data_IF_451788920355
#
_entry.id   IF_451788920355
#
_cell.length_a   1.000
_cell.length_b   1.000
_cell.length_c   1.000
_cell.angle_alpha   90.00
_cell.angle_beta   90.00
_cell.angle_gamma   90.00
#
_symmetry.space_group_name_H-M   'P 1'
#
loop_
_entity.id
_entity.type
_entity.pdbx_description
1 polymer ?
#
# COMPACT_ATOMS: atom_id res chain seq x y z
N UNK A 1 99.73 -25.54 -32.76
CA UNK A 1 98.42 -25.58 -33.61
C UNK A 1 97.34 -24.98 -33.33
N UNK A 2 97.19 -23.46 -33.82
CA UNK A 2 95.83 -22.36 -33.53
C UNK A 2 95.09 -22.85 -32.13
N UNK A 3 95.61 -21.18 -30.84
CA UNK A 3 94.72 -20.13 -31.02
C UNK A 3 92.84 -19.83 -30.46
N UNK A 4 93.19 -18.66 -29.84
CA UNK A 4 92.02 -18.04 -29.30
C UNK A 4 90.60 -18.87 -28.60
N UNK A 5 89.94 -18.62 -27.99
CA UNK A 5 89.81 -17.14 -27.02
C UNK A 5 88.80 -17.44 -25.56
N UNK A 6 89.64 -16.35 -24.74
CA UNK A 6 88.24 -15.79 -23.53
C UNK A 6 87.22 -15.82 -24.25
N UNK A 7 86.11 -15.91 -23.06
CA UNK A 7 85.15 -14.99 -22.57
C UNK A 7 84.36 -15.26 -20.63
N UNK A 8 84.88 -14.29 -20.21
CA UNK A 8 84.13 -14.36 -18.54
C UNK A 8 82.43 -14.54 -18.88
N UNK A 9 81.53 -15.42 -18.28
CA UNK A 9 80.16 -15.22 -17.78
C UNK A 9 80.02 -14.80 -16.49
N UNK A 10 79.68 -13.35 -16.36
CA UNK A 10 78.77 -12.68 -15.14
C UNK A 10 77.48 -13.21 -15.04
N UNK A 11 77.52 -13.53 -13.52
CA UNK A 11 76.15 -14.28 -12.70
C UNK A 11 75.15 -13.20 -13.11
N UNK A 12 74.23 -13.89 -13.37
CA UNK A 12 72.96 -13.07 -13.62
C UNK A 12 72.16 -13.65 -12.27
N UNK A 13 72.31 -12.56 -11.82
CA UNK A 13 70.55 -12.80 -10.47
C UNK A 13 69.67 -12.45 -11.06
N UNK A 14 68.78 -13.69 -11.11
CA UNK A 14 67.07 -13.79 -11.52
C UNK A 14 66.63 -13.22 -10.34
N UNK A 15 65.63 -12.09 -10.06
CA UNK A 15 64.87 -11.90 -9.56
C UNK A 15 63.91 -12.28 -9.67
N UNK A 16 62.76 -12.93 -9.07
CA UNK A 16 61.98 -13.64 -9.45
C UNK A 16 60.93 -13.12 -8.64
N UNK A 17 59.86 -11.99 -9.27
CA UNK A 17 59.15 -10.73 -8.88
C UNK A 17 57.66 -11.97 -9.13
N UNK A 18 57.24 -12.51 -8.04
CA UNK A 18 55.85 -12.69 -7.72
C UNK A 18 54.64 -11.62 -8.00
N UNK A 19 54.57 -11.29 -9.07
CA UNK A 19 53.24 -10.68 -9.57
C UNK A 19 52.11 -10.57 -8.79
N UNK A 20 52.04 -10.14 -7.61
CA UNK A 20 50.70 -9.72 -6.82
C UNK A 20 49.19 -9.60 -8.19
N UNK A 21 48.69 -10.18 -8.55
CA UNK A 21 47.47 -9.72 -9.19
C UNK A 21 46.34 -9.95 -8.14
N UNK A 22 46.22 -8.51 -7.66
CA UNK A 22 45.33 -7.98 -6.83
C UNK A 22 43.91 -8.11 -7.85
N UNK A 23 43.00 -9.03 -7.76
CA UNK A 23 41.72 -9.25 -8.14
C UNK A 23 40.75 -8.04 -7.65
N UNK A 24 40.65 -6.96 -8.72
CA UNK A 24 39.69 -6.17 -8.81
C UNK A 24 38.46 -6.58 -9.08
N UNK A 25 37.66 -7.64 -7.77
CA UNK A 25 36.60 -7.70 -7.59
C UNK A 25 35.79 -6.76 -6.87
N UNK A 26 35.10 -6.14 -7.99
CA UNK A 26 34.40 -4.92 -7.85
C UNK A 26 33.49 -4.86 -6.53
N UNK A 27 33.76 -3.90 -6.06
CA UNK A 27 32.92 -3.71 -4.80
C UNK A 27 31.81 -2.32 -5.61
N UNK A 28 30.65 -3.45 -5.05
CA UNK A 28 29.33 -2.96 -5.26
C UNK A 28 29.36 -1.99 -4.88
N UNK A 29 29.41 -0.51 -5.07
CA UNK A 29 29.34 0.64 -4.02
C UNK A 29 28.00 0.36 -3.36
N UNK A 30 28.08 0.80 -2.17
CA UNK A 30 26.66 1.10 -1.44
C UNK A 30 25.96 1.78 -1.86
N UNK A 31 25.03 1.67 -2.47
CA UNK A 31 23.80 2.53 -3.35
C UNK A 31 22.84 2.86 -1.73
N UNK A 32 23.18 4.02 -1.28
CA UNK A 32 22.03 4.76 -0.28
C UNK A 32 21.39 4.74 -0.63
N UNK A 33 19.90 4.61 -0.37
CA UNK A 33 18.90 4.72 -0.60
C UNK A 33 18.39 6.57 -0.15
N UNK A 34 17.46 7.39 -0.89
CA UNK A 34 16.53 8.56 -0.13
C UNK A 34 15.40 8.71 -1.22
N UNK A 35 14.50 9.67 -0.16
CA UNK A 35 13.59 9.75 -0.76
C UNK A 35 13.10 10.48 -1.95
N UNK A 36 12.94 10.37 -3.14
CA UNK A 36 12.94 10.26 -4.53
C UNK A 36 13.76 10.15 -5.35
N UNK A 37 14.84 9.52 -5.07
CA UNK A 37 15.04 8.57 -6.07
C UNK A 37 14.16 7.21 -5.85
N UNK A 38 13.70 7.20 -7.36
CA UNK A 38 12.72 6.04 -7.49
C UNK A 38 13.00 4.58 -7.68
N UNK A 39 12.82 3.52 -7.14
CA UNK A 39 12.55 2.03 -7.35
C UNK A 39 11.51 1.22 -8.15
N UNK A 40 11.57 1.09 -9.14
CA UNK A 40 10.28 0.63 -9.61
C UNK A 40 10.81 -0.90 -10.52
N UNK A 41 9.55 -1.60 -10.82
CA UNK A 41 9.14 -2.84 -11.74
C UNK A 41 8.28 -3.10 -12.34
N UNK A 42 7.69 -3.72 -13.60
CA UNK A 42 6.75 -3.88 -13.99
C UNK A 42 7.11 -5.81 -14.14
N UNK A 43 6.32 -6.16 -14.14
CA UNK A 43 5.95 -7.91 -14.51
C UNK A 43 5.03 -7.87 -14.81
N UNK A 44 4.85 -9.18 -16.15
CA UNK A 44 3.63 -9.87 -16.47
C UNK A 44 3.09 -11.36 -15.40
N UNK A 45 2.21 -11.27 -14.78
CA UNK A 45 2.08 -11.69 -13.84
C UNK A 45 2.27 -13.33 -14.07
N UNK A 46 1.69 -13.64 -15.10
CA UNK A 46 1.54 -15.26 -15.61
C UNK A 46 3.14 -16.08 -15.47
N UNK A 47 3.90 -15.05 -16.18
CA UNK A 47 5.40 -15.62 -16.74
C UNK A 47 6.39 -15.05 -16.07
N UNK A 48 6.02 -14.11 -15.36
CA UNK A 48 7.50 -13.54 -14.59
C UNK A 48 8.32 -12.73 -14.94
N UNK A 49 7.81 -12.50 -16.39
CA UNK A 49 9.00 -11.47 -17.13
C UNK A 49 9.00 -9.97 -16.80
N UNK A 50 10.29 -9.49 -16.58
CA UNK A 50 10.23 -8.18 -16.23
C UNK A 50 10.10 -7.28 -17.36
N UNK A 51 9.08 -6.35 -17.53
CA UNK A 51 9.01 -5.49 -18.68
C UNK A 51 9.36 -4.23 -18.60
N UNK A 52 9.37 -3.45 -17.38
CA UNK A 52 10.55 -2.83 -16.88
C UNK A 52 10.33 -2.73 -15.88
N UNK A 53 12.01 -1.90 -15.46
CA UNK A 53 12.55 -1.85 -14.08
C UNK A 53 13.63 -0.25 -13.99
N UNK A 54 13.66 -0.03 -12.66
CA UNK A 54 14.86 1.16 -12.04
C UNK A 54 15.08 0.94 -11.14
N UNK A 55 16.12 0.26 -10.93
CA UNK A 55 16.47 0.13 -9.21
C UNK A 55 16.17 -0.83 -8.39
N UNK A 56 15.94 -1.74 -8.81
CA UNK A 56 14.58 -3.16 -8.76
C UNK A 56 15.37 -3.69 -7.96
N UNK A 57 16.37 -4.04 -7.53
CA UNK A 57 17.23 -4.34 -6.10
C UNK A 57 17.90 -3.29 -5.38
N UNK A 58 17.39 -2.04 -5.30
CA UNK A 58 17.56 -1.62 -4.20
C UNK A 58 17.44 -1.35 -2.77
N UNK A 59 17.80 -1.65 -1.76
CA UNK A 59 17.17 -2.32 -0.74
C UNK A 59 16.36 -0.92 0.12
N UNK A 60 15.43 -1.01 0.02
CA UNK A 60 14.46 0.18 0.72
C UNK A 60 13.18 0.10 1.99
N UNK A 61 13.63 0.80 2.64
CA UNK A 61 12.21 0.64 4.08
C UNK A 61 10.89 0.58 3.28
N UNK A 62 10.34 -0.83 3.50
CA UNK A 62 8.74 -1.17 3.07
C UNK A 62 7.83 -0.54 3.23
N UNK A 63 7.96 0.42 4.31
CA UNK A 63 6.49 1.15 5.05
C UNK A 63 5.56 -0.17 5.01
N UNK A 64 3.96 -0.11 4.84
CA UNK A 64 3.20 -0.80 5.18
C UNK A 64 3.02 -1.41 4.10
N UNK A 65 4.17 -1.22 2.83
CA UNK A 65 4.02 -2.69 2.19
C UNK A 65 4.40 -4.35 2.63
N UNK A 66 5.04 -4.06 3.75
CA UNK A 66 5.13 -5.13 4.87
C UNK A 66 3.82 -6.23 5.42
N UNK A 67 2.45 -5.57 5.23
CA UNK A 67 1.28 -6.09 5.39
C UNK A 67 1.23 -7.15 4.28
N UNK A 68 1.90 -6.87 3.05
CA UNK A 68 1.57 -7.84 2.37
C UNK A 68 2.10 -9.02 2.36
N UNK A 69 3.25 -9.65 2.90
CA UNK A 69 3.75 -10.52 3.58
C UNK A 69 2.72 -10.82 4.73
N UNK A 70 2.25 -10.37 5.84
CA UNK A 70 1.36 -10.28 6.59
C UNK A 70 0.25 -11.18 6.20
N UNK A 71 -0.59 -10.65 4.81
CA UNK A 71 -1.62 -11.42 4.43
C UNK A 71 -1.40 -12.63 3.65
N UNK A 72 0.28 -12.93 3.05
CA UNK A 72 0.37 -13.99 2.56
C UNK A 72 0.38 -15.07 3.62
N UNK A 73 1.20 -14.69 4.54
CA UNK A 73 0.90 -15.89 5.75
C UNK A 73 -0.14 -15.65 6.74
N UNK A 74 -1.08 -14.97 6.87
CA UNK A 74 -2.11 -15.47 6.94
C UNK A 74 -3.20 -16.51 5.78
N UNK A 75 -3.44 -15.89 4.32
CA UNK A 75 -3.82 -16.65 3.84
C UNK A 75 -3.32 -18.37 3.72
N UNK A 76 -1.98 -18.44 3.87
CA UNK A 76 -1.18 -19.41 4.13
C UNK A 76 -1.93 -20.51 5.42
N UNK A 77 -2.29 -19.59 6.45
CA UNK A 77 -2.44 -20.26 7.71
C UNK A 77 -4.29 -20.35 7.38
N UNK A 78 -5.08 -19.71 6.85
CA UNK A 78 -6.44 -19.99 6.18
C UNK A 78 -6.64 -21.42 5.34
N UNK A 79 -5.62 -21.32 4.41
CA UNK A 79 -5.61 -22.56 3.29
C UNK A 79 -5.37 -23.89 3.72
N UNK A 80 -4.39 -23.50 4.50
CA UNK A 80 -3.60 -25.03 5.14
C UNK A 80 -4.62 -25.30 6.11
N UNK A 81 -5.91 -24.95 6.89
CA UNK A 81 -6.57 -25.09 7.88
C UNK A 81 -6.00 -25.06 9.20
N UNK A 82 -4.70 -23.95 9.60
CA UNK A 82 -4.53 -23.61 11.02
C UNK A 82 -5.15 -22.56 11.57
N UNK A 83 -5.57 -21.66 10.94
CA UNK A 83 -6.88 -20.98 11.31
C UNK A 83 -8.20 -20.60 10.33
N UNK A 84 -9.11 -20.00 10.57
CA UNK A 84 -10.01 -19.84 10.30
C UNK A 84 -10.63 -18.10 9.54
N UNK A 85 -11.28 -18.03 9.38
CA UNK A 85 -11.56 -16.40 8.84
C UNK A 85 -12.09 -15.83 10.14
N UNK A 86 -13.08 -16.51 10.19
CA UNK A 86 -14.23 -15.87 11.72
C UNK A 86 -13.37 -16.45 12.26
N UNK A 87 -12.56 -17.09 12.62
CA UNK A 87 -11.67 -17.23 14.06
C UNK A 87 -11.86 -15.83 14.69
N UNK A 88 -11.84 -16.00 16.21
CA UNK A 88 -11.73 -14.40 16.88
C UNK A 88 -10.60 -14.68 17.53
N UNK A 89 -9.51 -13.51 17.31
CA UNK A 89 -8.10 -13.29 17.77
C UNK A 89 -8.50 -12.02 18.75
N UNK A 90 -7.80 -11.95 20.09
CA UNK A 90 -7.58 -11.56 21.62
C UNK A 90 -6.52 -10.07 20.63
N UNK A 91 -6.77 -9.06 21.09
CA UNK A 91 -6.43 -7.79 21.12
C UNK A 91 -5.53 -7.61 22.49
N UNK A 92 -3.88 -7.99 22.44
CA UNK A 92 -3.09 -7.62 23.31
C UNK A 92 -2.70 -5.93 23.56
N UNK A 93 -2.62 -5.41 24.70
CA UNK A 93 -1.93 -3.67 24.98
C UNK A 93 -1.17 -3.13 23.63
N UNK A 94 0.16 -4.16 23.28
CA UNK A 94 0.93 -3.99 22.51
C UNK A 94 0.27 -3.85 20.88
N UNK A 95 -0.45 -4.95 20.62
CA UNK A 95 -0.85 -4.31 19.14
C UNK A 95 -2.09 -3.36 19.01
N UNK A 96 -2.92 -2.62 20.46
CA UNK A 96 -3.57 -1.52 20.69
C UNK A 96 -2.75 -0.40 20.17
N UNK A 97 -1.79 -0.19 20.52
CA UNK A 97 -0.64 0.77 21.19
C UNK A 97 -0.29 0.92 18.95
N UNK A 98 -0.08 0.09 18.74
CA UNK A 98 0.56 0.62 17.06
C UNK A 98 -0.33 1.32 16.18
N UNK A 99 0.37 3.01 16.22
CA UNK A 99 0.02 4.05 15.44
C UNK A 99 0.94 4.15 14.23
N UNK A 100 0.29 5.06 13.16
CA UNK A 100 -0.92 5.91 13.07
C UNK A 100 -1.82 5.12 12.93
N UNK A 101 -1.79 4.84 11.57
CA UNK A 101 -3.12 4.45 11.26
C UNK A 101 -3.38 2.72 11.25
N UNK A 102 -5.09 3.12 12.76
CA UNK A 102 -5.29 1.93 13.33
C UNK A 102 -6.67 2.31 13.31
N UNK A 103 -7.19 0.72 13.25
CA UNK A 103 -8.90 0.70 13.87
C UNK A 103 -9.42 1.60 14.89
N UNK A 104 -8.00 1.64 16.28
CA UNK A 104 -8.70 1.67 17.64
C UNK A 104 -9.22 0.90 18.41
N UNK A 105 -8.63 -0.23 18.01
CA UNK A 105 -8.92 -1.93 19.01
C UNK A 105 -8.70 -1.40 20.36
N UNK A 106 -8.98 -2.26 21.26
CA UNK A 106 -8.78 -1.95 22.50
C UNK A 106 -8.37 -3.30 23.00
N UNK A 107 -7.23 -3.15 24.20
CA UNK A 107 -7.16 -4.53 24.96
C UNK A 107 -7.72 -4.87 25.29
N UNK A 108 -7.52 -6.36 25.13
CA UNK A 108 -8.43 -7.84 25.29
C UNK A 108 -9.92 -7.76 25.18
N UNK A 109 -10.29 -6.82 23.80
CA UNK A 109 -11.21 -7.17 22.88
C UNK A 109 -10.79 -8.36 22.06
N UNK A 110 -11.77 -8.26 20.94
CA UNK A 110 -11.46 -9.87 19.74
C UNK A 110 -11.49 -9.15 18.75
N UNK A 111 -10.81 -9.47 17.17
CA UNK A 111 -11.26 -9.16 16.14
C UNK A 111 -11.20 -10.71 15.33
N UNK A 112 -12.17 -10.65 14.14
CA UNK A 112 -11.71 -11.81 13.12
C UNK A 112 -10.76 -11.54 12.69
N UNK A 113 -10.37 -12.57 12.00
CA UNK A 113 -9.14 -12.86 11.16
C UNK A 113 -9.24 -12.38 9.77
N UNK A 114 -10.36 -12.82 9.11
CA UNK A 114 -11.11 -11.85 8.63
C UNK A 114 -11.08 -10.08 8.47
N UNK A 115 -11.76 -9.92 9.46
CA UNK A 115 -11.59 -7.84 9.82
C UNK A 115 -10.27 -7.19 9.73
N UNK A 116 -9.22 -8.33 10.19
CA UNK A 116 -7.81 -8.05 10.52
C UNK A 116 -7.76 -8.04 8.76
N UNK A 117 -7.76 -8.77 8.18
CA UNK A 117 -7.38 -8.95 6.79
C UNK A 117 -8.01 -7.66 6.07
N UNK A 118 -9.72 -7.08 6.04
CA UNK A 118 -10.68 -6.65 5.82
C UNK A 118 -9.16 -5.04 5.90
N UNK A 119 -8.93 -4.85 7.30
CA UNK A 119 -8.41 -4.08 7.84
C UNK A 119 -6.91 -3.21 7.23
N UNK A 120 -5.99 -4.56 7.02
CA UNK A 120 -4.88 -4.42 6.43
C UNK A 120 -5.17 -4.00 5.09
N UNK A 121 -5.78 -4.60 4.13
CA UNK A 121 -6.31 -4.11 2.98
C UNK A 121 -6.80 -2.50 2.94
N UNK A 122 -7.97 -2.25 3.37
CA UNK A 122 -8.63 -1.34 3.14
C UNK A 122 -8.05 0.07 4.14
N UNK A 123 -7.50 -0.10 5.26
CA UNK A 123 -7.27 1.34 5.86
C UNK A 123 -5.58 0.80 6.54
N UNK A 124 -4.68 0.09 6.39
CA UNK A 124 -3.62 -0.46 6.59
C UNK A 124 -3.17 -0.18 7.72
N UNK A 125 -4.29 -1.29 8.56
CA UNK A 125 -4.48 -0.77 9.98
C UNK A 125 -3.41 -1.40 10.83
N UNK A 126 -2.30 -0.88 11.40
CA UNK A 126 -1.12 -1.30 12.36
C UNK A 126 -1.98 -2.09 13.73
N UNK A 127 -2.50 -1.55 13.96
CA UNK A 127 -3.16 -2.45 15.15
C UNK A 127 -3.76 -3.77 14.76
N UNK A 128 -4.64 -3.73 13.94
CA UNK A 128 -4.94 -4.94 13.47
C UNK A 128 -3.66 -5.92 12.98
N UNK A 129 -2.64 -5.02 11.75
CA UNK A 129 -1.62 -6.29 11.82
C UNK A 129 -0.53 -6.95 12.83
N UNK A 130 -0.48 -6.04 13.65
CA UNK A 130 -0.04 -6.45 15.01
C UNK A 130 -0.60 -7.61 15.50
N UNK A 131 -1.63 -7.29 15.88
CA UNK A 131 -2.80 -8.66 16.33
C UNK A 131 -2.66 -10.05 15.49
N UNK A 132 -3.15 -9.83 14.32
CA UNK A 132 -2.87 -10.70 13.48
C UNK A 132 -1.63 -11.50 13.80
N UNK A 133 -0.39 -10.55 13.49
CA UNK A 133 1.00 -11.16 13.71
C UNK A 133 0.93 -11.41 14.90
N UNK A 134 0.88 -11.34 16.17
CA UNK A 134 1.12 -11.89 17.54
C UNK A 134 -0.06 -13.44 17.25
N UNK A 135 -0.93 -13.45 16.75
CA UNK A 135 -1.81 -14.63 16.49
C UNK A 135 -0.97 -15.74 16.15
N UNK A 136 -0.82 -15.29 15.01
CA UNK A 136 0.00 -16.09 13.76
C UNK A 136 1.67 -16.89 14.42
N UNK A 137 1.75 -15.67 15.16
CA UNK A 137 3.31 -15.66 16.00
C UNK A 137 3.29 -16.50 17.13
N UNK A 138 1.99 -17.24 17.64
CA UNK A 138 1.64 -17.90 19.10
C UNK A 138 1.90 -16.93 20.20
N UNK A 139 1.13 -15.32 20.16
CA UNK A 139 1.34 -14.55 20.88
C UNK A 139 2.64 -13.05 20.66
N UNK A 140 3.24 -13.83 19.72
CA UNK A 140 5.04 -12.96 19.57
C UNK A 140 4.97 -12.41 18.01
N UNK A 141 4.94 -10.83 18.19
CA UNK A 141 5.47 -10.24 16.71
C UNK A 141 6.30 -10.68 16.64
N UNK A 142 7.36 -10.78 17.44
CA UNK A 142 8.89 -10.54 16.82
C UNK A 142 9.44 -11.94 16.05
N UNK A 143 8.40 -13.38 16.54
CA UNK A 143 8.76 -14.74 16.22
C UNK A 143 7.51 -14.69 14.89
N UNK A 144 6.56 -13.85 14.44
CA UNK A 144 5.68 -13.91 13.53
C UNK A 144 6.56 -12.77 12.53
N UNK A 145 7.36 -11.89 12.75
CA UNK A 145 8.53 -11.33 11.73
C UNK A 145 9.79 -12.26 11.22
N UNK A 146 9.93 -13.40 11.94
CA UNK A 146 10.86 -13.89 11.97
C UNK A 146 10.57 -15.01 10.88
N UNK A 147 9.38 -15.73 10.92
CA UNK A 147 8.64 -16.37 9.97
C UNK A 147 7.88 -15.79 8.73
N UNK A 148 7.89 -14.50 8.90
CA UNK A 148 7.70 -13.57 7.28
C UNK A 148 9.31 -13.51 6.81
N UNK A 149 10.25 -13.01 7.17
CA UNK A 149 11.91 -13.27 7.05
C UNK A 149 11.96 -14.41 5.81
N UNK A 150 11.86 -15.67 6.86
CA UNK A 150 11.83 -17.01 6.48
C UNK A 150 11.72 -17.67 4.86
N UNK A 151 10.14 -16.67 5.10
CA UNK A 151 8.62 -17.11 4.30
C UNK A 151 9.52 -16.48 2.64
N UNK A 152 10.18 -14.76 3.07
CA UNK A 152 10.49 -14.27 1.95
C UNK A 152 11.81 -14.96 1.46
N UNK A 153 12.71 -15.69 2.30
CA UNK A 153 14.06 -16.18 2.00
C UNK A 153 13.01 -17.36 0.51
N UNK A 154 12.08 -18.34 1.28
CA UNK A 154 11.20 -19.64 0.66
C UNK A 154 10.92 -18.78 -0.62
N UNK A 155 10.41 -17.71 -0.80
CA UNK A 155 9.92 -17.14 -1.95
C UNK A 155 11.05 -16.14 -3.10
N UNK A 156 12.54 -16.84 -2.76
CA UNK A 156 13.21 -15.72 -3.38
C UNK A 156 13.60 -14.49 -3.30
N UNK A 157 13.14 -13.90 -2.55
CA UNK A 157 13.00 -12.50 -1.88
C UNK A 157 14.45 -12.15 -1.27
N UNK A 158 15.16 -12.64 -1.68
CA UNK A 158 16.91 -12.60 -0.98
C UNK A 158 17.19 -10.82 -0.13
N UNK A 159 17.02 -9.75 -0.82
CA UNK A 159 16.80 -8.47 -0.44
C UNK A 159 16.13 -7.93 0.85
N UNK A 160 15.44 -9.29 0.93
CA UNK A 160 14.02 -8.47 2.52
C UNK A 160 14.20 -9.09 3.85
N UNK A 161 14.10 -8.37 4.08
CA UNK A 161 14.32 -8.87 5.97
C UNK A 161 12.97 -7.77 6.75
N UNK A 162 11.90 -8.89 7.35
CA UNK A 162 10.98 -8.09 8.28
C UNK A 162 11.35 -8.21 10.07
N UNK A 163 10.50 -7.36 10.40
CA UNK A 163 10.82 -7.27 12.16
C UNK A 163 9.90 -6.73 12.68
N UNK A 164 8.47 -6.46 12.38
CA UNK A 164 7.26 -6.37 12.69
C UNK A 164 6.04 -6.70 11.40
N UNK A 165 4.78 -6.74 11.58
CA UNK A 165 3.79 -7.56 11.13
C UNK A 165 3.15 -5.91 9.91
N UNK A 166 3.63 -5.20 10.86
CA UNK A 166 2.97 -3.52 10.09
C UNK A 166 3.67 -3.17 9.40
N UNK A 167 5.16 -3.29 9.18
CA UNK A 167 5.59 -2.30 8.25
C UNK A 167 6.22 -0.72 9.20
N UNK A 168 5.75 -0.37 10.57
CA UNK A 168 6.29 0.42 10.96
C UNK A 168 8.59 0.49 10.73
N UNK A 169 8.65 1.70 11.40
CA UNK A 169 9.65 2.02 11.36
C UNK A 169 10.44 1.17 12.02
N UNK A 170 11.91 0.46 11.51
CA UNK A 170 12.70 -0.27 12.27
C UNK A 170 13.99 -0.42 10.70
N UNK A 171 15.43 0.09 11.53
CA UNK A 171 16.42 0.31 10.59
C UNK A 171 16.66 -0.98 10.13
N UNK A 172 16.89 -2.54 10.65
CA UNK A 172 16.99 -3.76 10.37
C UNK A 172 15.78 -4.24 8.29
N UNK A 173 14.46 -3.23 8.89
CA UNK A 173 13.73 -3.86 8.26
C UNK A 173 14.16 -3.10 6.84
N UNK A 174 13.87 -4.42 6.12
CA UNK A 174 14.17 -3.72 4.31
C UNK A 174 13.44 -4.75 3.11
N UNK A 175 13.18 -4.24 2.32
CA UNK A 175 12.93 -4.90 0.83
C UNK A 175 13.64 -4.43 -0.33
N UNK A 176 13.33 -4.63 -1.21
CA UNK A 176 13.15 -4.23 -2.95
C UNK A 176 12.04 -4.28 -3.64
N UNK A 177 12.43 -3.53 -4.88
CA UNK A 177 11.01 -3.63 -5.40
C UNK A 177 10.67 -4.90 -6.54
N UNK A 178 11.93 -5.51 -6.52
CA UNK A 178 12.06 -7.25 -7.26
C UNK A 178 11.19 -8.08 -6.24
N UNK A 179 11.86 -7.83 -5.05
CA UNK A 179 10.93 -8.70 -4.03
C UNK A 179 9.27 -8.80 -3.78
N UNK A 180 9.29 -7.31 -3.52
CA UNK A 180 7.75 -6.93 -3.51
C UNK A 180 6.55 -7.39 -4.87
N UNK A 181 7.85 -7.29 -5.93
CA UNK A 181 6.56 -8.01 -7.46
C UNK A 181 6.56 -9.20 -7.28
N UNK A 182 7.40 -10.13 -6.71
CA UNK A 182 7.84 -11.10 -6.44
C UNK A 182 6.72 -11.86 -5.12
N UNK A 183 6.34 -11.30 -4.45
CA UNK A 183 5.18 -11.50 -3.36
C UNK A 183 4.03 -10.77 -4.02
N UNK A 184 3.84 -10.05 -4.56
CA UNK A 184 2.73 -9.71 -5.25
C UNK A 184 2.26 -11.09 -6.29
N UNK A 185 3.02 -11.46 -6.96
CA UNK A 185 2.29 -12.37 -7.91
C UNK A 185 2.18 -13.81 -6.60
N UNK A 186 2.99 -13.96 -6.18
CA UNK A 186 2.64 -15.30 -5.32
C UNK A 186 1.29 -15.29 -4.45
N UNK A 187 0.98 -13.59 -3.93
CA UNK A 187 -0.41 -13.44 -3.60
C UNK A 187 -1.36 -13.64 -4.62
N UNK A 188 -1.70 -13.67 -5.79
CA UNK A 188 -2.07 -13.45 -7.26
C UNK A 188 -2.34 -15.27 -7.50
N UNK A 189 -0.91 -15.86 -7.63
CA UNK A 189 -1.14 -17.26 -8.00
C UNK A 189 -1.55 -18.18 -6.99
N UNK A 190 -0.73 -18.38 -5.77
CA UNK A 190 -0.89 -19.04 -4.74
C UNK A 190 -2.14 -18.80 -4.28
N UNK A 191 -2.61 -17.36 -3.95
CA UNK A 191 -3.99 -17.77 -2.93
C UNK A 191 -5.34 -16.77 -3.59
N UNK A 192 -4.95 -16.96 -5.54
CA UNK A 192 -6.17 -16.50 -6.51
C UNK A 192 -7.62 -16.15 -5.32
N UNK A 193 -8.24 -17.46 -4.86
CA UNK A 193 -9.71 -17.10 -4.26
C UNK A 193 -9.76 -16.40 -3.18
N UNK A 194 -8.51 -15.40 -2.34
CA UNK A 194 -8.62 -14.78 -1.66
C UNK A 194 -8.19 -13.15 -1.78
N UNK A 195 -7.80 -13.09 -3.32
CA UNK A 195 -7.20 -11.73 -4.01
C UNK A 195 -8.28 -10.72 -3.97
N UNK A 196 -9.13 -11.54 -3.88
CA UNK A 196 -10.58 -10.44 -3.98
C UNK A 196 -10.89 -9.36 -2.78
N UNK A 197 -10.58 -9.82 -1.51
CA UNK A 197 -9.87 -8.85 -0.85
C UNK A 197 -9.17 -7.21 -0.76
N UNK A 198 -8.54 -7.50 -1.80
CA UNK A 198 -7.79 -6.51 -2.31
C UNK A 198 -8.32 -5.35 -3.02
N UNK A 199 -9.53 -5.67 -3.79
CA UNK A 199 -10.26 -4.88 -4.73
C UNK A 199 -11.86 -4.49 -3.76
N UNK A 200 -12.01 -4.41 -2.61
CA UNK A 200 -13.04 -4.39 -1.58
C UNK A 200 -13.36 -2.94 -1.53
N UNK A 201 -13.87 -1.89 -1.55
CA UNK A 201 -14.02 -0.67 -1.74
C UNK A 201 -14.00 0.04 -0.46
N UNK A 202 -14.39 -0.83 0.58
CA UNK A 202 -14.16 -0.56 2.13
C UNK A 202 -15.31 -1.81 2.83
N UNK A 203 -15.06 -1.57 4.23
CA UNK A 203 -15.54 -3.24 4.96
C UNK A 203 -16.30 -2.00 6.13
N UNK A 204 -17.72 -3.07 7.16
CA UNK A 204 -17.93 -1.90 8.18
C UNK A 204 -17.47 -2.69 9.52
N UNK A 205 -16.48 -1.42 10.14
CA UNK A 205 -16.39 -2.35 11.70
C UNK A 205 -17.10 -1.21 13.05
N UNK A 206 -17.53 -1.91 13.71
CA UNK A 206 -18.20 -1.59 15.14
C UNK A 206 -19.00 -0.46 14.19
N UNK A 207 -20.35 -0.57 12.90
CA UNK A 207 -20.96 0.33 12.64
C UNK A 207 -20.66 1.50 11.86
N UNK A 208 -18.89 1.36 11.37
CA UNK A 208 -18.41 2.59 11.16
C UNK A 208 -18.19 2.06 9.72
N UNK A 209 -17.77 2.71 8.67
CA UNK A 209 -17.49 2.53 7.11
C UNK A 209 -16.15 2.71 7.36
N UNK A 210 -15.05 1.79 7.13
CA UNK A 210 -13.46 1.90 6.80
C UNK A 210 -13.73 1.83 5.17
N UNK A 211 -13.29 2.49 5.13
CA UNK A 211 -13.53 3.49 3.12
C UNK A 211 -11.75 2.81 3.00
N UNK A 212 -11.44 2.25 1.69
CA UNK A 212 -10.25 1.36 0.49
C UNK A 212 -9.16 3.13 0.46
N UNK A 213 -8.13 3.29 0.64
CA UNK A 213 -7.37 4.33 0.32
C UNK A 213 -7.14 4.03 -0.79
N UNK A 214 -6.81 2.38 -1.72
CA UNK A 214 -5.80 2.22 -2.70
C UNK A 214 -6.58 3.52 -4.04
N UNK A 215 -5.49 4.58 -4.56
CA UNK A 215 -6.15 5.31 -5.20
C UNK A 215 -6.18 4.35 -6.80
N UNK A 216 -5.11 3.34 -6.93
CA UNK A 216 -5.46 2.80 -8.43
C UNK A 216 -6.98 2.71 -8.56
N UNK A 217 -7.42 1.59 -7.49
CA UNK A 217 -9.16 1.19 -7.85
C UNK A 217 -10.16 2.08 -8.51
N UNK A 218 -10.25 3.35 -8.31
CA UNK A 218 -11.19 4.10 -8.72
C UNK A 218 -9.73 4.95 -9.88
N UNK A 219 -8.75 5.34 -10.33
CA UNK A 219 -8.12 5.67 -11.00
C UNK A 219 -7.45 5.29 -12.06
N UNK A 220 -7.31 4.38 -12.41
CA UNK A 220 -7.03 3.14 -13.09
C UNK A 220 -7.47 2.08 -13.56
N UNK A 221 -8.00 2.05 -15.15
CA UNK A 221 -8.60 1.26 -15.44
C UNK A 221 -7.88 -0.45 -16.15
N UNK A 222 -8.77 -1.17 -15.25
CA UNK A 222 -8.32 -2.59 -14.74
C UNK A 222 -8.10 -2.70 -13.69
N UNK A 223 -7.26 -1.75 -12.94
CA UNK A 223 -6.77 -2.20 -11.67
C UNK A 223 -7.61 -2.54 -10.52
N UNK A 224 -6.69 -3.63 -9.66
CA UNK A 224 -7.63 -4.43 -8.51
C UNK A 224 -7.05 -4.81 -7.22
N UNK A 225 -5.94 -4.03 -7.36
CA UNK A 225 -4.89 -3.98 -5.54
C UNK A 225 -3.78 -3.01 -6.07
N UNK A 226 -2.52 -3.44 -4.98
CA UNK A 226 -3.17 -4.44 -4.12
C UNK A 226 -2.56 -3.45 -2.69
N UNK A 227 -1.76 -2.09 -2.86
CA UNK A 227 -1.24 -2.10 -1.42
C UNK A 227 -0.16 -0.73 -1.83
N UNK A 228 -0.79 0.77 -0.71
CA UNK A 228 0.46 1.66 -0.68
C UNK A 228 1.09 1.34 0.77
N UNK A 229 2.16 2.23 0.77
CA UNK A 229 3.20 2.59 2.19
C UNK A 229 3.63 3.82 2.09
N UNK A 230 3.97 4.31 3.25
CA UNK A 230 4.44 5.44 3.53
C UNK A 230 5.47 5.46 4.91
N UNK A 231 5.90 6.35 5.10
CA UNK A 231 6.93 7.20 6.23
C UNK A 231 7.95 7.81 6.04
N UNK A 232 8.13 8.61 6.66
CA UNK A 232 8.90 9.68 6.19
C UNK A 232 10.64 9.27 5.40
N UNK A 233 10.69 7.66 5.90
CA UNK A 233 12.05 7.73 5.80
C UNK A 233 11.57 6.84 4.26
N UNK A 234 11.03 5.87 3.88
CA UNK A 234 10.43 5.17 2.92
C UNK A 234 9.70 6.09 1.90
N UNK A 235 9.47 6.86 1.99
CA UNK A 235 8.56 7.93 1.03
C UNK A 235 7.30 7.40 0.37
N UNK A 236 6.83 7.51 -0.53
CA UNK A 236 5.74 7.10 -1.10
C UNK A 236 5.73 6.05 -2.23
N UNK A 237 4.72 4.87 -1.38
CA UNK A 237 5.20 3.37 -2.19
C UNK A 237 3.80 2.86 -1.99
N UNK A 238 4.10 1.80 -3.86
CA UNK A 238 2.88 1.47 -4.05
C UNK A 238 3.06 -0.02 -4.64
N UNK A 239 2.72 -0.77 -4.36
CA UNK A 239 2.37 -2.02 -5.24
C UNK A 239 0.97 -2.60 -6.09
N UNK A 240 0.80 -2.46 -6.87
CA UNK A 240 -0.52 -2.68 -7.89
C UNK A 240 -0.51 -3.58 -9.18
N UNK A 241 -1.57 -4.45 -8.93
CA UNK A 241 -2.39 -5.02 -10.51
C UNK A 241 -3.03 -4.69 -10.75
N UNK A 242 -3.25 -4.65 -12.13
CA UNK A 242 -4.44 -4.39 -13.01
C UNK A 242 -4.38 -5.29 -14.53
N UNK A 243 -5.56 -5.28 -14.97
CA UNK A 243 -6.07 -6.44 -15.86
C UNK A 243 -6.56 -6.04 -17.02
N UNK A 244 -6.14 -5.80 -18.39
CA UNK A 244 -6.69 -5.91 -19.45
C UNK A 244 -6.30 -7.24 -20.77
N UNK A 245 -7.21 -6.98 -21.25
CA UNK A 245 -6.85 -7.87 -22.37
C UNK A 245 -6.81 -9.63 -22.19
N UNK A 246 -7.28 -10.02 -21.11
CA UNK A 246 -6.58 -11.17 -20.36
C UNK A 246 -4.86 -11.11 -19.98
N UNK A 247 -4.27 -9.89 -20.07
CA UNK A 247 -2.83 -9.58 -19.51
C UNK A 247 -3.30 -8.84 -18.02
N UNK A 248 -2.62 -9.66 -17.24
CA UNK A 248 -2.47 -9.41 -16.05
C UNK A 248 -1.04 -8.82 -15.57
N UNK A 249 -0.80 -7.16 -15.24
CA UNK A 249 0.73 -6.95 -14.95
C UNK A 249 0.23 -6.64 -13.55
N UNK A 250 1.75 -6.44 -12.95
CA UNK A 250 2.18 -5.84 -11.03
C UNK A 250 2.72 -4.96 -11.31
N UNK A 251 2.89 -3.99 -10.68
CA UNK A 251 3.96 -2.72 -11.05
C UNK A 251 4.43 -2.43 -9.41
N UNK A 252 5.27 -2.36 -9.42
CA UNK A 252 5.96 -1.80 -7.95
C UNK A 252 6.37 -0.31 -8.01
N UNK A 253 6.38 0.51 -7.66
CA UNK A 253 6.75 1.57 -7.50
C UNK A 253 6.94 2.38 -5.74
N UNK A 254 8.54 2.95 -5.09
CA UNK A 254 9.04 2.88 -4.08
C UNK A 254 10.53 4.04 -4.31
N UNK A 255 9.67 4.69 -2.99
CA UNK A 255 10.89 5.90 -2.77
C UNK A 255 10.34 7.46 -3.07
N UNK A 256 8.90 7.22 -3.71
CA UNK A 256 8.41 8.91 -4.23
C UNK A 256 8.15 9.81 -3.74
N UNK A 257 8.03 11.19 -3.66
CA UNK A 257 8.42 12.40 -3.07
C UNK A 257 6.98 12.82 -2.50
N UNK A 258 6.32 12.16 -3.34
CA UNK A 258 4.44 12.76 -3.25
C UNK A 258 3.44 11.48 -3.52
N UNK A 259 2.51 11.15 -3.16
CA UNK A 259 1.70 10.67 -3.67
C UNK A 259 0.96 10.36 -5.00
N UNK A 260 1.72 11.83 -5.95
CA UNK A 260 1.05 12.45 -7.13
C UNK A 260 1.82 11.60 -7.69
N UNK A 261 3.25 11.94 -7.36
CA UNK A 261 4.28 11.74 -7.78
C UNK A 261 4.16 9.98 -8.06
N UNK A 262 3.99 9.27 -7.12
CA UNK A 262 4.06 7.83 -7.35
C UNK A 262 2.61 7.02 -8.08
N UNK A 263 1.72 7.88 -8.01
CA UNK A 263 0.56 7.38 -8.69
C UNK A 263 0.62 7.71 -10.06
N UNK A 264 0.91 8.50 -10.98
CA UNK A 264 1.66 9.46 -11.84
C UNK A 264 2.63 8.46 -12.68
N UNK A 265 3.49 7.90 -11.96
CA UNK A 265 5.06 7.37 -12.27
C UNK A 265 4.29 5.64 -12.57
N UNK A 266 3.44 4.72 -11.27
CA UNK A 266 2.74 4.00 -11.66
C UNK A 266 2.47 4.16 -12.57
N UNK A 267 1.03 4.63 -13.16
CA UNK A 267 -0.13 4.70 -14.22
C UNK A 267 0.66 5.11 -15.26
N UNK A 268 2.12 6.00 -15.80
CA UNK A 268 2.53 5.50 -17.09
C UNK A 268 3.14 4.58 -16.98
N UNK A 269 4.06 3.60 -16.30
CA UNK A 269 4.67 2.38 -16.02
C UNK A 269 3.50 1.65 -16.79
N UNK A 270 2.46 0.93 -16.08
CA UNK A 270 1.91 0.51 -16.33
C UNK A 270 1.02 0.38 -18.04
N UNK A 271 1.07 1.88 -18.37
CA UNK A 271 0.55 1.98 -19.45
C UNK A 271 1.06 1.46 -21.31
N UNK A 272 2.96 2.15 -20.45
CA UNK A 272 4.24 2.03 -21.23
C UNK A 272 3.94 0.00 -21.81
N UNK A 273 3.86 -0.70 -20.41
CA UNK A 273 4.01 -2.21 -20.16
C UNK A 273 2.64 -3.08 -21.25
N UNK A 274 1.97 -1.98 -20.78
CA UNK A 274 0.99 -2.97 -21.72
C UNK A 274 0.32 -2.65 -22.90
N UNK A 275 1.69 -1.46 -23.55
CA UNK A 275 1.34 -1.79 -24.94
C UNK A 275 2.76 -1.97 -25.81
N UNK A 276 3.56 -2.80 -25.19
CA UNK A 276 4.83 -3.66 -24.52
C UNK A 276 4.36 -5.26 -25.32
N UNK A 277 2.90 -5.20 -23.99
CA UNK A 277 2.54 -6.50 -24.11
C UNK A 277 1.20 -6.71 -25.62
N UNK A 278 1.51 -5.81 -26.51
CA UNK A 278 0.59 -5.68 -27.21
C UNK A 278 -0.94 -4.99 -27.34
N UNK A 279 -1.20 -4.60 -25.75
CA UNK A 279 -2.79 -4.21 -25.02
C UNK A 279 -3.19 -2.77 -25.63
N UNK A 280 -4.29 -2.76 -26.26
CA UNK A 280 -4.78 -0.97 -26.53
C UNK A 280 -4.44 -0.20 -25.39
N UNK A 281 -3.97 1.21 -25.22
CA UNK A 281 -4.58 2.35 -24.70
C UNK A 281 -5.84 2.23 -24.22
N UNK A 282 -5.88 2.47 -22.68
CA UNK A 282 -7.48 2.47 -22.46
C UNK A 282 -7.12 4.07 -21.58
N UNK A 283 -8.58 4.92 -22.31
CA UNK A 283 -8.85 6.06 -21.76
C UNK A 283 -9.03 6.16 -19.82
N UNK A 284 -8.19 6.93 -19.40
CA UNK A 284 -8.51 6.68 -17.62
C UNK A 284 -9.29 7.93 -17.44
N UNK A 285 -10.40 7.35 -16.40
CA UNK A 285 -11.64 8.07 -15.63
C UNK A 285 -11.02 9.26 -15.38
N UNK A 286 -11.69 10.57 -15.96
CA UNK A 286 -10.94 12.10 -15.20
C UNK A 286 -11.43 11.61 -13.51
N UNK A 287 -10.00 11.83 -12.97
CA UNK A 287 -10.16 12.15 -11.50
C UNK A 287 -10.70 13.97 -11.11
N UNK A 288 -12.23 13.27 -11.03
CA UNK A 288 -13.08 14.32 -11.30
C UNK A 288 -13.21 15.63 -12.10
N UNK A 289 -14.28 16.29 -12.54
CA UNK A 289 -14.80 17.05 -13.28
C UNK A 289 -14.10 18.71 -12.13
N UNK A 290 -13.68 19.72 -13.05
CA UNK A 290 -13.67 20.94 -12.78
C UNK A 290 -15.07 21.36 -12.53
N UNK A 291 -15.15 21.80 -11.16
CA UNK A 291 -16.96 22.48 -10.72
C UNK A 291 -16.59 23.72 -11.29
N UNK A 292 -17.09 23.98 -12.70
CA UNK A 292 -17.17 25.30 -13.25
C UNK A 292 -18.43 26.10 -11.59
N UNK A 293 -18.24 26.44 -10.95
CA UNK A 293 -19.00 26.88 -10.16
C UNK A 293 -19.45 28.46 -11.27
N UNK A 294 -20.95 28.63 -12.02
CA UNK A 294 -21.30 29.73 -12.63
C UNK A 294 -21.59 30.37 -11.03
N UNK A 295 -20.98 31.57 -10.49
CA UNK A 295 -21.09 32.54 -9.92
C UNK A 295 -22.63 32.99 -10.26
N UNK A 296 -23.94 32.46 -10.13
CA UNK A 296 -25.48 33.65 -10.69
C UNK A 296 -25.47 34.67 -10.18
N UNK A 297 -24.40 35.38 -9.66
CA UNK A 297 -24.45 36.67 -9.09
C UNK A 297 -25.60 37.64 -9.66
N UNK A 298 -26.77 37.97 -9.05
CA UNK A 298 -27.37 39.02 -10.02
C UNK A 298 -26.96 40.17 -9.20
N UNK A 299 -26.30 40.82 -9.28
CA UNK A 299 -25.82 42.32 -9.65
C UNK A 299 -26.86 43.10 -10.86
N UNK A 300 -27.38 44.02 -9.27
CA UNK A 300 -28.37 44.85 -10.00
C UNK A 300 -26.63 46.14 -10.01
N UNK A 301 -26.75 46.72 -11.35
CA UNK A 301 -25.82 47.63 -12.19
C UNK A 301 -25.05 47.11 -13.51
N UNK A 302 -25.25 47.54 -14.59
CA UNK A 302 -24.24 46.83 -15.18
C UNK A 302 -22.97 46.98 -15.26
N UNK A 303 -22.02 46.12 -15.84
CA UNK A 303 -20.77 46.48 -16.89
C UNK A 303 -20.44 45.08 -16.98
N UNK A 304 -20.25 44.35 -17.90
CA UNK A 304 -19.42 42.94 -17.95
C UNK A 304 -17.95 43.13 -18.60
N UNK A 305 -17.33 42.74 -17.12
CA UNK A 305 -15.85 42.14 -17.22
C UNK A 305 -15.90 40.42 -16.97
N UNK A 306 -15.22 39.97 -17.60
CA UNK A 306 -15.36 38.22 -16.87
C UNK A 306 -13.80 38.88 -16.95
N UNK A 307 -14.06 38.71 -15.25
CA UNK A 307 -12.98 38.51 -14.47
C UNK A 307 -12.43 36.63 -14.69
N UNK A 308 -11.51 36.11 -15.41
CA UNK A 308 -11.01 34.74 -14.93
C UNK A 308 -10.01 34.82 -13.64
N UNK A 309 -10.93 34.44 -12.49
CA UNK A 309 -10.22 34.16 -11.43
C UNK A 309 -10.03 32.34 -11.40
N UNK A 310 -8.55 32.31 -12.10
CA UNK A 310 -7.58 31.50 -11.61
C UNK A 310 -7.11 30.98 -10.38
N UNK A 311 -8.15 30.48 -9.81
CA UNK A 311 -7.27 29.73 -8.26
C UNK A 311 -6.14 29.18 -8.12
N UNK A 312 -5.12 30.13 -8.10
CA UNK A 312 -3.74 29.59 -8.05
C UNK A 312 -3.86 28.70 -6.04
N UNK A 313 -4.36 27.33 -6.71
CA UNK A 313 -4.12 26.72 -5.01
C UNK A 313 -2.62 26.92 -5.60
N UNK A 314 -2.01 27.41 -4.47
CA UNK A 314 -0.34 27.54 -3.63
C UNK A 314 -0.25 26.03 -3.47
N UNK A 315 0.62 25.23 -3.77
CA UNK A 315 1.07 23.81 -3.10
C UNK A 315 2.12 23.96 -2.03
N UNK A 316 1.13 23.93 -1.06
CA UNK A 316 1.63 23.93 0.66
C UNK A 316 0.44 23.39 1.28
N UNK A 317 -0.22 22.42 1.34
CA UNK A 317 -0.94 22.22 2.56
C UNK A 317 -0.37 20.40 2.59
N UNK A 318 -0.03 20.55 4.03
CA UNK A 318 0.31 19.59 4.90
C UNK A 318 -1.03 18.29 4.57
N UNK A 319 -0.43 17.08 4.40
CA UNK A 319 -1.55 16.19 4.94
C UNK A 319 -2.32 16.12 6.36
N UNK A 320 -3.91 16.29 5.95
CA UNK A 320 -4.74 16.22 6.94
C UNK A 320 -4.53 14.96 7.43
N UNK A 321 -3.79 14.65 8.62
CA UNK A 321 -3.65 13.89 9.68
C UNK A 321 -5.24 13.88 10.37
N UNK A 322 -5.79 12.74 9.84
CA UNK A 322 -7.32 12.67 10.34
C UNK A 322 -7.28 12.82 12.31
N UNK A 323 -7.19 13.50 12.68
CA UNK A 323 -7.32 13.76 13.87
C UNK A 323 -8.50 13.21 14.16
N UNK A 324 -8.29 11.63 15.25
CA UNK A 324 -9.62 11.49 15.65
C UNK A 324 -10.74 12.21 16.70
N UNK A 325 -11.57 12.23 16.85
CA UNK A 325 -12.60 13.07 17.85
C UNK A 325 -11.94 12.70 19.19
N UNK A 326 -11.44 13.55 19.91
CA UNK A 326 -10.99 13.80 21.49
C UNK A 326 -12.61 13.40 21.73
N UNK A 327 -12.76 12.13 22.52
CA UNK A 327 -13.35 11.64 23.50
C UNK A 327 -13.71 12.95 24.69
N UNK A 328 -14.27 13.52 25.27
CA UNK A 328 -14.27 14.41 26.23
C UNK A 328 -14.09 13.55 27.54
N UNK A 329 -12.56 14.04 27.75
CA UNK A 329 -12.05 12.72 29.17
C UNK A 329 -13.04 13.86 30.46
N UNK A 330 -14.02 13.24 30.79
CA UNK A 330 -14.73 13.82 31.76
C UNK A 330 -14.45 12.38 32.83
N UNK A 331 -12.96 12.36 33.67
CA UNK A 331 -12.88 12.01 34.53
C UNK A 331 -13.36 12.34 35.79
N UNK A 332 -14.18 12.31 36.28
CA UNK A 332 -14.61 13.10 37.54
C UNK A 332 -14.01 11.89 38.71
N UNK A 333 -13.46 12.82 39.40
CA UNK A 333 -13.36 12.24 40.27
C UNK A 333 -13.62 11.57 41.25
N UNK A 334 -14.30 10.67 41.76
CA UNK A 334 -15.14 9.96 42.91
C UNK A 334 -14.50 10.11 44.36
N UNK A 335 -14.65 11.12 44.74
CA UNK A 335 -14.95 10.71 46.20
C UNK A 335 -15.87 10.35 46.75
N UNK A 336 -15.29 8.98 47.41
CA UNK A 336 -16.25 8.59 48.55
C UNK A 336 -17.25 9.80 49.58
N UNK A 337 -19.00 9.46 48.99
CA UNK A 337 -19.10 10.42 50.30
C UNK A 337 -21.01 9.77 50.03
N UNK A 338 -21.51 9.10 50.73
CA UNK A 338 -22.98 8.54 50.97
C UNK A 338 -24.00 9.68 49.80
N UNK A 339 -24.57 9.22 49.18
CA UNK A 339 -25.97 9.17 48.58
C UNK A 339 -26.84 9.18 47.77
N UNK A 340 -27.65 8.67 47.39
CA UNK A 340 -28.21 7.76 46.51
C UNK A 340 -28.66 8.59 45.65
N UNK A 341 -28.68 7.37 44.16
CA UNK A 341 -29.14 8.21 42.77
C UNK A 341 -30.40 7.66 42.06
N UNK A 342 -30.80 8.04 41.28
CA UNK A 342 -31.96 7.72 40.50
C UNK A 342 -31.61 7.59 39.58
N UNK A 343 -32.02 6.31 38.96
CA UNK A 343 -32.00 6.55 37.13
C UNK A 343 -32.94 7.00 36.48
N UNK A 344 -32.76 7.54 35.56
CA UNK A 344 -33.73 7.81 33.97
C UNK A 344 -33.28 7.03 32.73
N UNK A 345 -34.21 7.15 31.98
CA UNK A 345 -33.91 5.84 30.36
C UNK A 345 -33.85 6.90 29.65
N UNK A 346 -33.72 7.42 28.72
CA UNK A 346 -34.26 7.55 27.54
C UNK A 346 -34.56 6.55 26.43
N UNK A 347 -36.02 7.00 26.09
CA UNK A 347 -36.59 5.89 25.01
C UNK A 347 -36.19 6.03 23.54
N UNK A 348 -36.07 4.94 22.64
CA UNK A 348 -35.78 5.07 21.22
C UNK A 348 -36.56 5.93 20.31
N UNK A 349 -35.77 6.83 19.61
CA UNK A 349 -36.71 7.46 18.69
C UNK A 349 -36.53 6.24 17.12
N UNK A 350 -37.81 5.70 16.76
CA UNK A 350 -37.71 5.39 15.40
C UNK A 350 -37.81 6.15 14.22
N UNK A 351 -36.82 5.94 13.13
CA UNK A 351 -36.77 6.83 12.09
C UNK A 351 -37.02 5.73 11.26
N UNK A 352 -38.31 6.09 10.01
CA UNK A 352 -38.59 4.98 8.85
C UNK A 352 -37.35 5.34 7.62
N UNK A 353 -37.26 3.97 7.18
CA UNK A 353 -36.34 4.16 6.39
C UNK A 353 -37.25 4.27 4.64
N UNK A 354 -37.19 5.21 3.64
CA UNK A 354 -37.36 4.83 2.14
C UNK A 354 -36.53 4.29 1.28
N UNK A 355 -36.72 3.47 0.87
CA UNK A 355 -35.67 2.81 -0.53
C UNK A 355 -35.84 3.36 -1.63
N UNK A 356 -35.23 4.30 -1.81
CA UNK A 356 -35.44 4.35 -3.66
C UNK A 356 -34.54 3.76 -4.46
N UNK A 357 -34.56 3.09 -5.50
CA UNK A 357 -34.13 2.44 -6.92
C UNK A 357 -34.31 3.15 -7.68
N UNK A 358 -33.43 3.25 -8.15
CA UNK A 358 -33.25 4.07 -9.31
C UNK A 358 -33.57 3.51 -10.64
N UNK A 359 -35.01 3.53 -10.90
CA UNK A 359 -35.66 3.10 -12.17
C UNK A 359 -35.23 3.81 -13.25
N UNK A 360 -34.82 3.54 -14.30
CA UNK A 360 -34.49 4.30 -15.63
C UNK A 360 -36.68 4.65 -15.87
N UNK A 361 -35.95 6.30 -16.68
CA UNK A 361 -36.49 6.71 -16.82
C UNK A 361 -36.87 6.90 -18.52
N UNK A 362 -37.11 6.00 -19.36
CA UNK A 362 -37.79 6.55 -20.31
C UNK A 362 -38.93 7.62 -20.39
N UNK A 363 -38.03 8.75 -21.84
CA UNK A 363 -39.38 9.55 -21.91
C UNK A 363 -40.36 9.75 -23.18
N UNK A 364 -41.61 8.96 -22.57
CA UNK A 364 -42.85 9.20 -23.21
C UNK A 364 -43.59 10.91 -23.00
N UNK A 365 -43.68 11.49 -24.11
CA UNK A 365 -44.36 12.53 -24.26
C UNK A 365 -46.16 12.09 -23.81
N UNK A 366 -47.10 12.76 -23.78
CA UNK A 366 -47.90 12.96 -23.76
C UNK A 366 -48.90 14.35 -24.04
N UNK A 367 -49.58 14.59 -25.27
CA UNK A 367 -50.15 15.57 -24.97
C UNK A 367 -51.44 15.93 -24.10
N UNK A 368 -51.31 17.95 -24.08
CA UNK A 368 -52.49 17.84 -23.24
C UNK A 368 -53.43 18.16 -23.54
N UNK A 369 -55.04 17.53 -23.24
CA UNK A 369 -56.41 17.91 -23.60
C UNK A 369 -57.02 18.66 -22.53
N UNK A 370 -57.40 20.13 -23.18
CA UNK A 370 -58.11 21.46 -22.02
C UNK A 370 -59.58 20.84 -23.24
N UNK A 371 -60.42 20.84 -21.89
CA UNK A 371 -61.95 21.09 -22.14
C UNK A 371 -62.61 22.07 -21.58
N UNK A 372 -63.80 22.51 -22.83
CA UNK A 372 -64.87 23.92 -22.17
C UNK A 372 -63.96 24.82 -21.89
N UNK A 373 -64.94 25.88 -22.77
CA UNK A 373 -66.00 26.19 -23.75
C UNK A 373 -66.33 26.45 -25.11
#
# INVERSE_FOLDING_TARGET
MSRLSATRFSRLKVTVTVGLCVGLGGMQAARAQYVGQVSSIVVDARTGAVLSQQDSDLRRYPASLTKLMTLYLAFKAVRTGQVAFNQEMPVSVHAASMEPSKLGLRPGSQLTVEQAVLALVTKSANDAACALGEFLGGGDETRFAAMMTREAGRLGMYDTVFRNASGLPNPEQMTSARDLAILARHLIVDYGEYYHYFAVPGFYFHGREVPNHDPMLGAYPGADGLKTGYTDEAGHNLVTSAVRDNVRLIGVVMGAKSNTRRNTTMAALLDTSFAAEGVAPVARPATRPLLLARAGGRSALGRHGMTLASARLRAETADEVAEAPAIPASYTRIRRGHGTVVHVHPAPVRAHVHLVSMGHVAHATHARAKSRS
#
